data_IF_062072117538
#
_entry.id   IF_062072117538
#
_cell.length_a   1.000
_cell.length_b   1.000
_cell.length_c   1.000
_cell.angle_alpha   90.00
_cell.angle_beta   90.00
_cell.angle_gamma   90.00
#
_symmetry.space_group_name_H-M   'P 1'
#
loop_
_entity.id
_entity.type
_entity.pdbx_description
1 polymer ?
#
# COMPACT_ATOMS: atom_id res chain seq x y z
N UNK A 1 19.88 41.57 12.42
CA UNK A 1 19.00 41.30 11.90
C UNK A 1 18.86 40.12 10.60
N UNK A 2 18.80 38.92 10.82
CA UNK A 2 18.75 38.10 9.79
C UNK A 2 17.26 38.21 8.94
N UNK A 3 17.46 38.84 7.78
CA UNK A 3 16.37 38.43 6.89
C UNK A 3 15.96 37.12 6.60
N UNK A 4 14.65 36.80 6.90
CA UNK A 4 14.37 35.31 6.72
C UNK A 4 14.44 35.14 5.23
N UNK A 5 14.68 34.63 4.90
CA UNK A 5 15.12 33.71 3.34
C UNK A 5 13.53 33.21 3.04
N UNK A 6 13.05 33.58 2.00
CA UNK A 6 11.49 33.08 1.52
C UNK A 6 12.50 32.30 1.02
N UNK A 7 12.16 30.62 1.55
CA UNK A 7 12.23 29.15 1.24
C UNK A 7 10.69 29.47 0.00
N UNK A 8 11.52 28.76 -1.24
CA UNK A 8 10.44 28.86 -2.60
C UNK A 8 9.12 28.40 -1.69
N UNK A 9 7.74 28.43 -2.36
CA UNK A 9 6.73 27.92 -1.67
C UNK A 9 6.69 26.55 -1.95
N UNK A 10 6.27 25.41 -1.42
CA UNK A 10 5.87 24.00 -1.82
C UNK A 10 4.90 23.91 -2.74
N UNK A 11 4.71 23.54 -4.08
CA UNK A 11 3.73 23.61 -4.75
C UNK A 11 3.05 22.68 -4.27
N UNK A 12 1.54 23.13 -4.35
CA UNK A 12 0.17 22.46 -3.50
C UNK A 12 -0.34 21.69 -4.82
N UNK A 13 -0.64 20.18 -4.93
CA UNK A 13 -1.33 19.76 -5.87
C UNK A 13 -2.58 18.98 -5.21
N UNK A 14 -3.36 19.08 -6.05
CA UNK A 14 -4.80 18.56 -5.82
C UNK A 14 -5.03 17.26 -6.77
N UNK A 15 -5.14 15.95 -6.59
CA UNK A 15 -5.77 14.90 -7.34
C UNK A 15 -7.16 14.52 -6.95
N UNK A 16 -7.97 14.68 -8.10
CA UNK A 16 -9.73 14.05 -7.91
C UNK A 16 -9.83 13.52 -8.65
N UNK A 17 -9.64 11.97 -8.12
CA UNK A 17 -9.85 10.58 -8.98
C UNK A 17 -10.66 9.89 -7.95
N UNK A 18 -11.82 8.98 -8.20
CA UNK A 18 -12.26 7.91 -7.99
C UNK A 18 -11.88 6.55 -7.75
N UNK A 19 -11.34 6.28 -9.02
CA UNK A 19 -10.38 4.96 -9.33
C UNK A 19 -8.94 5.09 -8.45
N UNK A 20 -9.06 3.73 -7.60
CA UNK A 20 -7.88 3.98 -7.04
C UNK A 20 -6.61 3.99 -7.58
N UNK A 21 -6.97 2.89 -8.42
CA UNK A 21 -5.15 2.53 -9.39
C UNK A 21 -5.03 3.91 -9.99
N UNK A 22 -6.08 4.63 -10.95
CA UNK A 22 -5.37 5.72 -11.73
C UNK A 22 -4.85 6.57 -10.22
N UNK A 23 -5.69 7.06 -8.88
CA UNK A 23 -5.39 7.97 -8.13
C UNK A 23 -3.88 7.64 -7.58
N UNK A 24 -3.48 6.59 -7.26
CA UNK A 24 -2.41 6.41 -7.13
C UNK A 24 -1.10 6.39 -8.37
N UNK A 25 -0.99 6.24 -9.75
CA UNK A 25 -0.91 6.14 -10.39
C UNK A 25 -0.16 8.00 -10.72
N UNK A 26 -1.24 8.67 -10.63
CA UNK A 26 -1.15 10.06 -10.34
C UNK A 26 -0.68 10.88 -9.03
N UNK A 27 -0.59 9.61 -8.49
CA UNK A 27 0.38 10.29 -7.29
C UNK A 27 1.60 10.33 -7.22
N UNK A 28 1.98 8.98 -8.30
CA UNK A 28 3.28 8.19 -8.11
C UNK A 28 3.95 9.22 -9.01
N UNK A 29 3.50 9.87 -9.99
CA UNK A 29 3.93 10.70 -10.92
C UNK A 29 3.98 12.45 -10.55
N UNK A 30 3.42 12.63 -10.00
CA UNK A 30 3.68 13.95 -8.79
C UNK A 30 4.74 13.78 -8.35
N UNK A 31 4.98 12.83 -7.46
CA UNK A 31 5.67 12.67 -6.20
C UNK A 31 7.19 12.23 -7.08
N UNK A 32 6.95 11.59 -7.91
CA UNK A 32 8.09 11.17 -9.15
C UNK A 32 9.21 12.15 -9.62
N UNK A 33 7.86 13.28 -10.36
CA UNK A 33 8.36 14.77 -10.37
C UNK A 33 8.94 15.39 -9.65
N UNK A 34 8.37 15.76 -8.73
CA UNK A 34 8.81 16.43 -7.08
C UNK A 34 8.29 16.02 -6.02
N UNK A 35 8.77 15.72 -5.21
CA UNK A 35 9.01 14.73 -3.95
C UNK A 35 8.45 15.86 -3.09
N UNK A 36 9.09 17.19 -2.85
CA UNK A 36 8.00 17.74 -1.82
C UNK A 36 7.16 18.37 -2.10
N UNK A 37 6.32 18.06 -2.92
CA UNK A 37 4.61 18.55 -3.35
C UNK A 37 4.01 18.44 -2.05
N UNK A 38 3.48 19.20 -1.78
CA UNK A 38 2.08 19.16 -0.98
C UNK A 38 0.97 18.25 -1.13
N UNK A 39 0.56 17.40 -1.48
CA UNK A 39 -0.17 16.48 -2.32
C UNK A 39 -1.50 16.06 -1.59
N UNK A 40 -2.88 16.97 -1.95
CA UNK A 40 -3.89 16.16 -1.53
C UNK A 40 -4.79 15.43 -2.68
N UNK A 41 -5.40 14.34 -2.07
CA UNK A 41 -6.02 13.31 -2.80
C UNK A 41 -7.41 13.54 -2.33
N UNK A 42 -8.36 13.59 -3.67
CA UNK A 42 -9.87 13.59 -3.17
C UNK A 42 -10.47 12.49 -4.07
N UNK A 43 -11.36 11.60 -3.58
CA UNK A 43 -12.04 10.69 -4.37
C UNK A 43 -13.31 11.02 -4.82
N UNK A 44 -14.36 12.29 -4.39
CA UNK A 44 -14.93 12.81 -5.21
C UNK A 44 -14.70 14.45 -4.90
N UNK A 45 -15.98 15.02 -6.01
CA UNK A 45 -15.81 15.92 -6.41
C UNK A 45 -15.88 17.07 -4.97
N UNK A 46 -16.92 16.78 -4.49
CA UNK A 46 -17.46 17.33 -3.06
C UNK A 46 -16.30 17.58 -1.96
N UNK A 47 -15.25 16.29 -1.61
CA UNK A 47 -13.73 16.75 -1.07
C UNK A 47 -13.35 17.63 -1.85
N UNK A 48 -12.89 17.26 -3.29
CA UNK A 48 -12.12 18.55 -3.46
C UNK A 48 -12.69 19.93 -3.33
N UNK A 49 -13.67 20.42 -3.25
CA UNK A 49 -14.05 21.91 -3.34
C UNK A 49 -14.29 22.09 -1.93
N UNK A 50 -14.19 21.17 -1.08
CA UNK A 50 -14.27 21.56 0.55
C UNK A 50 -12.46 21.92 0.65
N UNK A 51 -12.14 20.84 0.16
CA UNK A 51 -10.51 21.01 0.41
C UNK A 51 -9.69 22.68 -0.19
N UNK A 52 -10.36 23.12 -1.71
CA UNK A 52 -10.08 24.55 -2.40
C UNK A 52 -10.46 25.61 -1.21
N UNK A 53 -11.63 25.20 -1.03
CA UNK A 53 -12.12 26.49 -0.04
C UNK A 53 -11.11 26.59 1.13
N UNK A 54 -10.63 25.87 1.45
CA UNK A 54 -9.28 26.21 2.82
C UNK A 54 -7.78 26.62 1.83
N UNK A 55 -7.82 26.13 0.76
CA UNK A 55 -6.32 26.10 0.28
C UNK A 55 -6.27 26.53 -1.50
N UNK A 56 -6.03 27.13 -1.88
CA UNK A 56 -6.48 27.08 -3.30
C UNK A 56 -4.95 26.14 -3.71
N UNK A 57 -5.09 25.49 -4.29
CA UNK A 57 -3.72 24.36 -5.30
C UNK A 57 -3.16 25.13 -6.47
N UNK A 58 -1.42 25.08 -6.49
CA UNK A 58 -1.17 25.55 -7.62
C UNK A 58 -0.88 24.58 -9.18
N UNK A 59 -1.86 23.42 -8.84
CA UNK A 59 -2.31 22.03 -9.95
C UNK A 59 -3.12 21.77 -9.88
N UNK A 60 -4.32 21.43 -10.44
CA UNK A 60 -5.53 20.39 -10.15
C UNK A 60 -4.86 19.31 -10.94
N UNK A 61 -5.18 17.93 -10.80
CA UNK A 61 -5.62 16.73 -11.92
C UNK A 61 -6.74 16.29 -11.66
N UNK A 62 -7.84 16.22 -12.50
CA UNK A 62 -9.07 15.52 -11.91
C UNK A 62 -9.50 14.94 -12.90
N UNK A 63 -10.51 13.73 -12.38
CA UNK A 63 -11.19 13.16 -13.53
C UNK A 63 -12.53 13.90 -14.14
N UNK A 64 -13.15 13.82 -15.27
CA UNK A 64 -14.00 14.05 -15.68
C UNK A 64 -15.05 13.76 -14.67
N UNK A 65 -15.60 12.27 -14.59
CA UNK A 65 -16.23 11.20 -14.21
C UNK A 65 -15.95 11.33 -12.52
N UNK A 66 -16.29 12.20 -12.09
CA UNK A 66 -16.42 12.37 -10.23
C UNK A 66 -17.41 12.14 -9.94
N UNK A 67 -17.45 11.42 -8.51
CA UNK A 67 -19.25 11.39 -8.46
C UNK A 67 -19.17 12.47 -7.45
N UNK A 68 -20.91 13.18 -6.87
CA UNK A 68 -20.78 14.13 -6.63
C UNK A 68 -20.85 15.50 -7.80
N UNK A 69 -19.66 16.41 -7.32
CA UNK A 69 -19.65 17.22 -8.49
C UNK A 69 -18.19 17.03 -9.73
N UNK A 70 -19.09 16.72 -11.06
CA UNK A 70 -17.67 16.23 -11.75
C UNK A 70 -16.69 17.11 -12.29
N UNK A 71 -15.86 16.30 -12.65
CA UNK A 71 -14.41 17.33 -12.69
C UNK A 71 -14.54 18.68 -13.89
N UNK A 72 -15.80 18.49 -14.56
CA UNK A 72 -16.16 19.37 -15.86
C UNK A 72 -16.49 20.90 -14.68
N UNK A 73 -17.38 20.63 -13.98
CA UNK A 73 -17.80 21.36 -12.78
C UNK A 73 -16.52 21.98 -11.87
N UNK A 74 -16.12 20.98 -11.60
CA UNK A 74 -14.92 21.85 -10.78
C UNK A 74 -13.79 22.51 -11.58
N UNK A 75 -13.72 22.39 -13.20
CA UNK A 75 -12.75 23.10 -14.07
C UNK A 75 -13.68 24.93 -14.20
N UNK A 76 -14.89 24.52 -14.10
CA UNK A 76 -15.83 25.67 -14.58
C UNK A 76 -15.26 26.45 -13.42
N UNK A 77 -15.70 26.00 -12.11
CA UNK A 77 -15.23 27.05 -10.85
C UNK A 77 -14.14 27.39 -10.52
N UNK A 78 -13.01 26.49 -10.71
CA UNK A 78 -11.65 27.67 -10.58
C UNK A 78 -11.63 28.50 -11.78
N UNK A 79 -12.07 28.06 -13.28
CA UNK A 79 -11.23 28.93 -14.25
C UNK A 79 -12.55 30.31 -13.47
N UNK A 80 -13.72 30.18 -13.40
CA UNK A 80 -14.43 31.53 -12.72
C UNK A 80 -13.64 32.15 -11.64
N UNK A 81 -12.73 31.96 -10.97
CA UNK A 81 -12.17 32.51 -10.03
C UNK A 81 -10.90 33.66 -10.72
N UNK A 82 -11.17 33.55 -11.32
CA UNK A 82 -10.06 34.27 -12.81
C UNK A 82 -8.81 34.77 -11.94
N UNK A 83 -8.40 33.67 -11.31
CA UNK A 83 -6.92 34.27 -10.89
C UNK A 83 -6.37 34.15 -12.24
N UNK A 84 -5.15 34.92 -12.19
CA UNK A 84 -3.63 35.58 -12.85
C UNK A 84 -2.61 34.94 -11.72
N UNK A 85 -1.81 33.85 -12.39
CA UNK A 85 -1.84 33.44 -13.83
C UNK A 85 -3.05 32.21 -13.29
N UNK A 86 -3.51 31.59 -14.58
CA UNK A 86 -4.32 30.74 -14.19
C UNK A 86 -4.36 29.53 -13.64
N UNK A 87 -4.97 29.02 -12.66
CA UNK A 87 -3.99 27.77 -12.20
C UNK A 87 -4.57 26.35 -12.98
N UNK A 88 -2.81 26.27 -13.21
CA UNK A 88 -3.13 25.21 -14.10
C UNK A 88 -4.05 23.21 -13.56
N UNK A 89 -4.63 23.19 -14.43
CA UNK A 89 -5.74 22.24 -14.91
C UNK A 89 -5.56 21.21 -15.85
N UNK A 90 -5.19 19.59 -15.32
CA UNK A 90 -5.50 18.78 -15.98
C UNK A 90 -6.90 17.76 -16.14
N UNK A 91 -7.35 17.87 -17.36
CA UNK A 91 -8.58 16.89 -16.98
C UNK A 91 -8.37 15.98 -18.03
N UNK A 92 -8.28 14.68 -17.10
CA UNK A 92 -8.51 13.06 -17.44
C UNK A 92 -10.00 12.66 -17.67
N UNK A 93 -10.31 11.81 -18.66
CA UNK A 93 -11.77 11.39 -18.68
C UNK A 93 -11.25 10.30 -19.26
N UNK A 94 -12.42 9.36 -19.39
CA UNK A 94 -12.68 8.34 -20.22
C UNK A 94 -13.24 8.62 -21.92
N UNK A 95 -13.74 10.21 -22.16
CA UNK A 95 -14.02 10.16 -23.37
C UNK A 95 -13.08 10.91 -23.98
N UNK A 96 -12.83 10.27 -25.70
CA UNK A 96 -12.21 10.96 -26.25
C UNK A 96 -12.82 11.06 -27.46
N UNK A 97 -14.32 11.14 -27.34
CA UNK A 97 -15.20 11.61 -28.78
C UNK A 97 -15.07 13.56 -29.01
N UNK A 98 -14.74 13.92 -30.01
CA UNK A 98 -14.69 14.91 -30.02
C UNK A 98 -15.93 16.08 -29.93
N UNK A 99 -17.00 15.61 -29.44
CA UNK A 99 -18.13 16.40 -28.50
C UNK A 99 -17.58 16.77 -27.20
N UNK A 100 -16.95 15.98 -26.27
CA UNK A 100 -16.37 16.06 -25.20
C UNK A 100 -15.92 16.56 -25.17
N UNK A 101 -14.71 16.66 -26.04
CA UNK A 101 -13.49 17.64 -26.15
C UNK A 101 -13.78 18.84 -26.50
N UNK A 102 -14.79 19.23 -27.34
CA UNK A 102 -15.24 20.84 -27.64
C UNK A 102 -15.91 21.33 -26.31
N UNK A 103 -16.26 20.76 -25.42
CA UNK A 103 -17.36 21.09 -24.17
C UNK A 103 -16.26 21.32 -23.74
N UNK A 104 -15.16 21.05 -23.20
CA UNK A 104 -13.98 21.86 -22.30
C UNK A 104 -13.07 22.76 -22.96
N UNK A 105 -13.27 23.07 -24.10
CA UNK A 105 -12.21 23.93 -25.08
C UNK A 105 -12.26 25.26 -24.46
N UNK A 106 -13.95 25.90 -23.97
CA UNK A 106 -13.80 27.20 -23.69
C UNK A 106 -13.26 27.55 -22.52
N UNK A 107 -13.16 26.14 -21.49
CA UNK A 107 -12.57 26.65 -20.10
C UNK A 107 -11.25 26.58 -20.32
N UNK A 108 -10.08 25.93 -20.93
CA UNK A 108 -8.67 26.26 -21.11
C UNK A 108 -8.57 25.80 -20.42
N UNK A 109 -8.50 24.20 -20.25
CA UNK A 109 -7.67 23.20 -19.70
C UNK A 109 -5.95 23.27 -19.69
N UNK A 110 -5.41 23.19 -18.75
CA UNK A 110 -4.02 22.85 -19.27
C UNK A 110 -3.65 21.78 -20.46
N UNK A 111 -4.27 20.77 -19.82
CA UNK A 111 -4.56 19.37 -20.73
C UNK A 111 -5.78 18.84 -20.61
N UNK A 112 -6.25 18.01 -21.65
CA UNK A 112 -7.40 17.11 -21.88
C UNK A 112 -6.44 15.53 -21.81
N UNK A 113 -6.55 14.52 -21.00
CA UNK A 113 -5.86 13.27 -21.32
C UNK A 113 -7.21 12.12 -21.52
N UNK A 114 -7.24 11.36 -22.27
CA UNK A 114 -7.58 10.41 -21.92
C UNK A 114 -7.26 9.43 -21.48
N UNK A 115 -8.57 8.50 -20.93
CA UNK A 115 -7.57 6.80 -20.18
C UNK A 115 -7.81 5.94 -21.20
N UNK A 116 -6.55 5.02 -21.51
CA UNK A 116 -5.40 4.75 -20.33
C UNK A 116 -4.39 6.17 -20.70
N UNK A 117 -3.95 5.89 -19.90
CA UNK A 117 -3.28 7.33 -19.64
C UNK A 117 -1.60 7.36 -20.00
N UNK A 118 -1.13 7.73 -20.86
CA UNK A 118 -0.04 7.97 -21.34
C UNK A 118 0.98 8.74 -20.20
N UNK A 119 1.85 8.02 -19.48
CA UNK A 119 2.42 8.10 -18.02
C UNK A 119 3.47 9.01 -18.66
N UNK A 120 4.20 8.50 -19.65
CA UNK A 120 5.53 9.38 -19.84
C UNK A 120 5.17 10.86 -20.78
N UNK A 121 3.66 11.22 -21.43
CA UNK A 121 3.42 12.17 -21.90
C UNK A 121 3.36 12.94 -20.81
N UNK A 122 2.20 12.92 -19.39
CA UNK A 122 1.80 12.95 -18.43
C UNK A 122 3.08 13.51 -17.79
N UNK A 123 4.27 12.48 -17.93
CA UNK A 123 5.32 13.04 -16.68
C UNK A 123 5.81 14.35 -16.93
N UNK A 124 6.18 14.07 -17.93
CA UNK A 124 6.71 15.60 -19.04
C UNK A 124 6.29 16.94 -18.89
N UNK A 125 4.60 16.74 -19.16
CA UNK A 125 3.89 17.64 -18.34
C UNK A 125 3.95 18.26 -16.99
N UNK A 126 3.75 17.12 -16.27
CA UNK A 126 4.26 17.54 -15.01
C UNK A 126 5.56 18.02 -14.76
N UNK A 127 6.73 17.60 -15.20
CA UNK A 127 7.95 18.25 -15.29
C UNK A 127 7.58 20.06 -15.62
N UNK A 128 6.92 20.44 -16.60
CA UNK A 128 6.64 21.64 -17.07
C UNK A 128 6.31 22.48 -15.90
N UNK A 129 5.06 21.72 -15.19
CA UNK A 129 4.41 22.34 -14.74
C UNK A 129 5.08 22.61 -13.46
N UNK A 130 6.08 21.77 -13.06
CA UNK A 130 6.38 21.51 -11.52
C UNK A 130 7.77 21.84 -11.12
N UNK A 131 8.84 21.86 -12.27
CA UNK A 131 10.11 22.46 -12.08
C UNK A 131 10.13 23.75 -12.42
N UNK A 132 9.86 23.79 -13.97
CA UNK A 132 10.51 24.81 -14.49
C UNK A 132 9.72 26.59 -14.13
N UNK A 133 8.65 25.98 -13.39
CA UNK A 133 8.20 27.57 -12.58
C UNK A 133 9.06 28.06 -11.35
N UNK A 134 10.07 27.01 -11.21
CA UNK A 134 11.10 27.72 -10.09
C UNK A 134 12.47 27.82 -10.43
N UNK A 135 12.59 28.74 -11.30
CA UNK A 135 14.41 28.53 -11.77
C UNK A 135 14.88 28.23 -10.00
N UNK A 136 16.22 27.19 -10.38
CA UNK A 136 16.47 26.23 -9.32
C UNK A 136 17.57 27.26 -8.64
N UNK A 137 17.21 27.13 -7.38
CA UNK A 137 17.81 28.07 -6.64
C UNK A 137 18.77 26.98 -5.98
N UNK A 138 19.98 27.28 -6.52
CA UNK A 138 21.19 25.97 -6.37
C UNK A 138 21.68 26.23 -4.74
N UNK A 139 20.97 25.08 -4.44
CA UNK A 139 21.84 24.71 -3.25
C UNK A 139 20.98 24.89 -2.12
N UNK A 140 19.73 24.72 -2.21
CA UNK A 140 18.64 24.60 -0.64
C UNK A 140 17.48 23.78 -1.20
N UNK A 141 17.96 22.46 -0.78
CA UNK A 141 17.02 21.32 -1.04
C UNK A 141 16.92 21.41 0.80
N UNK A 142 15.52 21.63 1.59
CA UNK A 142 15.41 21.79 2.84
C UNK A 142 16.02 20.49 2.82
N UNK A 143 16.55 20.18 4.31
CA UNK A 143 17.18 18.94 5.00
C UNK A 143 15.96 18.30 5.09
N UNK A 144 14.94 17.52 4.70
CA UNK A 144 13.70 16.97 5.16
C UNK A 144 14.40 16.16 6.15
N UNK A 145 14.28 16.05 7.26
CA UNK A 145 14.18 14.74 8.05
C UNK A 145 13.85 13.50 7.74
N UNK A 146 14.09 12.73 7.97
CA UNK A 146 13.67 11.30 7.82
C UNK A 146 11.68 11.54 8.07
N UNK A 147 12.01 11.63 9.27
CA UNK A 147 10.50 12.17 9.96
C UNK A 147 10.02 12.53 8.91
N UNK A 148 10.26 13.41 8.31
CA UNK A 148 9.55 14.78 7.87
C UNK A 148 9.45 13.77 6.21
N UNK A 149 9.84 13.36 5.85
CA UNK A 149 9.89 12.36 4.91
C UNK A 149 8.48 11.27 4.97
N UNK A 150 8.58 10.83 6.04
CA UNK A 150 7.87 9.47 6.44
C UNK A 150 6.35 10.65 6.12
N UNK A 151 6.25 11.62 6.55
CA UNK A 151 4.75 11.52 6.88
C UNK A 151 4.59 12.28 6.12
N UNK A 152 4.86 13.33 5.23
CA UNK A 152 4.69 13.29 3.72
C UNK A 152 4.31 11.91 2.49
N UNK A 153 5.05 11.54 3.11
CA UNK A 153 4.87 10.62 2.12
C UNK A 153 3.92 9.55 2.70
N UNK A 154 3.42 9.17 3.46
CA UNK A 154 2.73 8.97 4.31
C UNK A 154 1.21 9.52 3.80
N UNK A 155 0.99 10.25 3.74
CA UNK A 155 0.17 11.50 2.91
C UNK A 155 -0.17 11.37 1.55
N UNK A 156 1.02 11.24 1.07
CA UNK A 156 0.89 11.19 -0.64
C UNK A 156 0.93 9.83 -0.99
N UNK A 157 1.59 9.28 -0.74
CA UNK A 157 1.46 8.56 -2.01
C UNK A 157 1.82 7.15 -1.07
N UNK A 158 1.21 6.91 -0.71
CA UNK A 158 1.78 5.60 -0.15
C UNK A 158 2.43 5.39 -1.35
N UNK A 159 2.97 4.97 -1.10
CA UNK A 159 4.36 4.90 -1.77
C UNK A 159 3.87 3.83 -2.14
N UNK A 160 4.18 3.79 -3.34
CA UNK A 160 4.83 2.49 -3.41
C UNK A 160 5.97 2.03 -2.94
N UNK A 161 6.32 0.69 -2.67
CA UNK A 161 7.34 0.15 -2.23
C UNK A 161 8.08 -0.57 -3.44
N UNK A 162 9.35 -1.19 -2.78
CA UNK A 162 10.68 -1.65 -3.64
C UNK A 162 9.08 -3.71 -4.19
N UNK A 163 9.85 -3.94 -5.08
CA UNK A 163 9.36 -4.81 -5.94
C UNK A 163 10.24 -6.04 -5.33
N UNK A 164 9.51 -7.45 -5.10
CA UNK A 164 10.04 -8.45 -4.84
C UNK A 164 10.41 -9.18 -6.31
N UNK A 165 9.27 -8.84 -7.22
CA UNK A 165 9.95 -9.57 -8.46
C UNK A 165 10.98 -9.01 -9.22
N UNK A 166 11.93 -9.53 -9.97
CA UNK A 166 13.24 -8.31 -10.84
C UNK A 166 12.47 -7.73 -11.50
N UNK A 167 12.95 -6.32 -11.78
CA UNK A 167 12.26 -5.69 -12.25
C UNK A 167 12.10 -5.73 -14.05
N UNK A 168 13.14 -6.31 -14.46
CA UNK A 168 13.87 -7.21 -15.86
C UNK A 168 12.81 -8.16 -16.40
N UNK A 169 12.32 -8.76 -14.97
CA UNK A 169 11.55 -9.72 -15.19
C UNK A 169 9.86 -9.74 -15.51
N UNK A 170 9.59 -8.39 -14.69
CA UNK A 170 8.10 -7.95 -14.70
C UNK A 170 7.97 -6.73 -16.08
N UNK A 171 9.15 -6.57 -17.02
CA UNK A 171 8.48 -5.55 -18.12
C UNK A 171 9.13 -6.98 -19.19
N UNK A 172 9.31 -8.17 -19.19
CA UNK A 172 9.77 -8.67 -19.93
C UNK A 172 8.39 -9.81 -20.08
N UNK A 173 7.32 -9.85 -19.05
CA UNK A 173 5.94 -10.90 -18.90
C UNK A 173 5.27 -9.56 -19.51
N UNK A 174 5.15 -8.29 -19.41
CA UNK A 174 4.27 -7.58 -19.95
C UNK A 174 4.90 -7.69 -21.81
N UNK A 175 6.00 -7.46 -21.88
CA UNK A 175 6.25 -8.02 -23.09
C UNK A 175 5.95 -9.25 -24.37
N UNK A 176 5.76 -10.78 -23.26
CA UNK A 176 5.09 -12.04 -24.09
C UNK A 176 3.70 -12.00 -23.30
N UNK A 177 3.01 -11.16 -23.01
CA UNK A 177 1.78 -11.30 -22.14
C UNK A 177 1.02 -12.19 -22.93
N UNK A 178 0.67 -11.55 -24.38
CA UNK A 178 -0.28 -12.36 -25.18
C UNK A 178 -0.02 -13.13 -25.43
N UNK A 179 0.89 -14.41 -25.11
CA UNK A 179 1.06 -15.75 -24.93
C UNK A 179 1.39 -16.27 -24.01
N UNK A 180 1.17 -15.44 -22.69
CA UNK A 180 1.00 -16.57 -21.21
C UNK A 180 -0.20 -16.17 -20.40
N UNK A 181 -0.51 -17.73 -20.17
CA UNK A 181 -2.22 -17.54 -19.33
C UNK A 181 -1.75 -17.49 -17.88
N UNK A 182 -2.75 -17.26 -17.55
CA UNK A 182 -3.15 -16.55 -16.23
C UNK A 182 -2.45 -17.10 -14.99
N UNK A 183 -2.67 -18.29 -14.85
CA UNK A 183 -1.90 -19.40 -14.23
C UNK A 183 -0.23 -19.38 -14.47
N UNK A 184 0.38 -19.34 -15.46
CA UNK A 184 1.84 -19.22 -15.55
C UNK A 184 2.31 -17.56 -14.82
N UNK A 185 1.16 -16.40 -15.33
CA UNK A 185 1.67 -15.46 -15.04
C UNK A 185 1.44 -15.41 -13.28
N UNK A 186 0.24 -16.03 -12.60
CA UNK A 186 0.42 -15.94 -11.56
C UNK A 186 1.31 -16.97 -10.41
N UNK A 187 2.32 -17.98 -10.87
CA UNK A 187 3.08 -18.04 -10.70
C UNK A 187 4.02 -17.32 -10.45
N UNK A 188 4.61 -16.42 -11.28
CA UNK A 188 5.81 -15.65 -11.69
C UNK A 188 5.64 -14.28 -10.85
N UNK A 189 4.25 -14.09 -10.13
CA UNK A 189 3.97 -12.54 -9.40
C UNK A 189 3.71 -12.88 -8.07
N UNK A 190 3.15 -14.39 -7.48
CA UNK A 190 2.48 -14.76 -6.40
C UNK A 190 3.22 -14.51 -5.50
N UNK A 191 4.89 -14.16 -5.23
CA UNK A 191 5.52 -13.99 -4.30
C UNK A 191 5.73 -12.89 -3.67
N UNK A 192 5.35 -11.33 -4.60
CA UNK A 192 5.56 -10.06 -4.60
C UNK A 192 4.72 -9.31 -3.62
N UNK A 193 4.49 -9.02 -2.23
CA UNK A 193 3.34 -8.40 -1.80
C UNK A 193 2.71 -6.66 -2.31
N UNK A 194 4.11 -6.32 -3.05
CA UNK A 194 3.11 -5.04 -3.70
C UNK A 194 2.40 -5.42 -4.54
N UNK A 195 2.95 -5.86 -5.38
CA UNK A 195 2.27 -6.71 -6.89
C UNK A 195 0.71 -7.18 -6.86
N UNK A 196 0.97 -7.68 -5.61
CA UNK A 196 -0.36 -8.67 -4.97
C UNK A 196 -1.34 -7.73 -4.97
N UNK A 197 -0.91 -6.64 -3.95
CA UNK A 197 -2.27 -5.78 -3.23
C UNK A 197 -2.45 -5.06 -4.82
N UNK A 198 -1.13 -4.64 -5.42
CA UNK A 198 -2.25 -3.73 -6.66
C UNK A 198 -2.97 -4.32 -7.48
N UNK A 199 -2.26 -5.23 -7.68
CA UNK A 199 -3.30 -6.30 -9.06
C UNK A 199 -4.78 -6.46 -7.73
N UNK A 200 -4.75 -6.93 -6.81
CA UNK A 200 -6.37 -7.01 -6.22
C UNK A 200 -7.26 -5.72 -5.93
N UNK A 201 -6.45 -4.50 -5.91
CA UNK A 201 -6.88 -3.54 -6.18
C UNK A 201 -7.57 -3.14 -7.48
N UNK A 202 -6.94 -3.49 -8.28
CA UNK A 202 -7.09 -3.09 -9.57
C UNK A 202 -8.59 -3.86 -10.15
N UNK A 203 -8.35 -4.73 -9.38
CA UNK A 203 -9.80 -5.95 -9.82
C UNK A 203 -10.85 -5.37 -9.41
N UNK A 204 -10.55 -5.31 -8.10
CA UNK A 204 -11.83 -4.62 -7.50
C UNK A 204 -12.13 -2.90 -8.14
N UNK A 205 -11.50 -2.51 -8.32
CA UNK A 205 -11.99 -1.05 -9.29
C UNK A 205 -12.21 -1.74 -10.99
N UNK A 206 -12.50 -2.78 -11.48
CA UNK A 206 -12.10 -3.02 -12.63
C UNK A 206 -13.88 -2.75 -12.87
N UNK A 207 -14.42 -1.85 -14.03
CA UNK A 207 -15.93 -1.75 -14.61
C UNK A 207 -16.26 -3.19 -14.62
N UNK A 208 -15.91 -4.08 -15.25
CA UNK A 208 -16.70 -4.96 -15.18
C UNK A 208 -16.88 -6.07 -14.17
N UNK A 209 -16.31 -5.63 -12.95
CA UNK A 209 -16.41 -6.64 -11.79
C UNK A 209 -17.77 -6.05 -11.01
N UNK A 210 -18.73 -7.15 -11.03
CA UNK A 210 -20.24 -6.90 -9.97
C UNK A 210 -20.20 -8.30 -9.10
N UNK A 211 -19.20 -9.08 -9.00
CA UNK A 211 -19.08 -10.01 -8.15
C UNK A 211 -18.64 -9.77 -6.69
N UNK A 212 -18.53 -10.32 -5.45
CA UNK A 212 -17.63 -10.63 -4.48
C UNK A 212 -16.53 -9.66 -4.43
N UNK A 213 -16.44 -9.14 -3.74
CA UNK A 213 -14.18 -8.40 -3.59
C UNK A 213 -14.02 -9.54 -4.17
N UNK A 214 -12.72 -9.39 -4.76
CA UNK A 214 -11.60 -10.09 -5.14
C UNK A 214 -10.82 -9.71 -3.98
N UNK A 215 -10.02 -10.69 -3.20
CA UNK A 215 -9.29 -11.07 -2.54
C UNK A 215 -8.10 -11.79 -2.59
N UNK A 216 -7.78 -12.26 -3.59
CA UNK A 216 -6.83 -13.28 -4.05
C UNK A 216 -5.88 -12.62 -4.97
N UNK A 217 -4.90 -13.04 -5.57
CA UNK A 217 -4.05 -12.69 -6.61
C UNK A 217 -4.71 -13.68 -8.00
N UNK A 218 -4.88 -14.94 -7.61
CA UNK A 218 -5.85 -15.84 -9.08
C UNK A 218 -7.09 -15.21 -9.35
N UNK A 219 -7.77 -14.92 -8.23
CA UNK A 219 -9.01 -13.99 -8.53
C UNK A 219 -8.87 -12.52 -9.44
N UNK A 220 -7.81 -11.68 -9.08
CA UNK A 220 -7.52 -10.20 -9.60
C UNK A 220 -7.30 -10.68 -11.70
N UNK A 221 -6.76 -12.09 -11.66
CA UNK A 221 -5.88 -11.91 -12.89
C UNK A 221 -6.95 -12.89 -13.26
N UNK A 222 -7.98 -13.26 -13.23
CA UNK A 222 -9.17 -13.74 -13.75
C UNK A 222 -9.82 -12.64 -14.11
N UNK A 223 -10.35 -11.35 -12.91
CA UNK A 223 -11.05 -10.27 -13.74
C UNK A 223 -10.32 -9.49 -14.83
N UNK A 224 -8.75 -9.24 -14.55
CA UNK A 224 -8.30 -7.84 -15.31
C UNK A 224 -7.64 -9.12 -16.51
N UNK A 225 -7.60 -10.07 -16.54
CA UNK A 225 -6.41 -11.24 -17.68
C UNK A 225 -4.99 -10.74 -17.13
N UNK A 226 -4.47 -12.02 -17.92
CA UNK A 226 -3.00 -11.30 -18.25
C UNK A 226 -2.45 -10.69 -18.95
N UNK A 227 -3.05 -9.99 -19.78
CA UNK A 227 -1.85 -8.68 -20.30
C UNK A 227 -2.07 -8.03 -19.79
N UNK A 228 -3.70 -7.17 -19.27
CA UNK A 228 -3.28 -5.87 -18.30
C UNK A 228 -3.04 -6.46 -16.53
N UNK A 229 -2.75 -7.52 -16.27
CA UNK A 229 -1.84 -7.91 -14.91
C UNK A 229 -0.68 -7.69 -15.22
N UNK A 230 -0.08 -8.21 -16.49
CA UNK A 230 1.60 -8.19 -16.69
C UNK A 230 1.65 -6.71 -16.66
N UNK A 231 0.91 -5.72 -17.69
CA UNK A 231 0.57 -4.41 -17.86
C UNK A 231 1.34 -3.54 -16.19
N UNK A 232 0.22 -3.92 -15.13
CA UNK A 232 0.21 -3.22 -14.21
C UNK A 232 1.52 -3.58 -13.79
N UNK A 233 2.43 -4.96 -13.52
CA UNK A 233 3.32 -5.32 -13.31
C UNK A 233 4.54 -4.55 -13.60
N UNK A 234 4.43 -4.40 -14.87
CA UNK A 234 5.51 -3.55 -15.53
C UNK A 234 5.51 -2.11 -15.22
N UNK A 235 4.43 -1.55 -15.28
CA UNK A 235 4.20 -0.39 -14.95
C UNK A 235 4.42 -0.14 -13.41
N UNK A 236 4.43 -0.84 -12.27
CA UNK A 236 5.14 -0.50 -10.79
C UNK A 236 6.62 -0.61 -11.17
N UNK A 237 7.02 -1.71 -12.23
CA UNK A 237 8.66 -2.11 -12.12
C UNK A 237 9.59 -1.07 -12.98
N UNK A 238 8.35 -0.38 -13.48
CA UNK A 238 9.16 1.60 -13.82
C UNK A 238 9.13 2.42 -13.26
N UNK A 239 9.01 2.19 -11.66
CA UNK A 239 8.87 3.75 -10.41
C UNK A 239 9.84 3.10 -10.21
N UNK A 240 10.78 4.76 -10.06
CA UNK A 240 12.31 4.63 -9.32
C UNK A 240 11.71 4.06 -7.63
N UNK A 241 10.87 3.94 -6.84
CA UNK A 241 10.99 3.09 -6.01
C UNK A 241 10.42 1.45 -5.78
N UNK A 242 10.61 0.89 -7.13
CA UNK A 242 10.76 -0.04 -7.34
C UNK A 242 12.14 -1.60 -6.74
N UNK A 243 13.42 -0.41 -6.96
CA UNK A 243 14.74 -0.81 -6.98
C UNK A 243 14.92 -0.06 -5.65
N UNK A 244 15.34 -0.69 -4.84
CA UNK A 244 16.69 -0.12 -3.17
C UNK A 244 17.99 0.05 -4.35
N UNK A 245 18.67 0.96 -4.01
CA UNK A 245 19.82 1.20 -4.27
C UNK A 245 21.00 1.32 -3.29
N UNK A 246 20.20 1.15 -1.73
CA UNK A 246 20.82 0.79 -1.04
C UNK A 246 21.53 -0.28 -0.08
N UNK A 247 22.76 -0.98 0.00
CA UNK A 247 22.78 -2.12 0.28
C UNK A 247 21.61 -2.32 1.82
N UNK A 248 21.95 -1.40 2.34
CA UNK A 248 21.31 -1.39 3.84
C UNK A 248 19.69 -1.38 3.71
N UNK A 249 19.11 -0.87 2.53
CA UNK A 249 17.65 -0.96 2.63
C UNK A 249 17.13 -2.04 1.93
N UNK A 250 17.97 -2.85 1.31
CA UNK A 250 17.91 -3.65 0.06
C UNK A 250 17.75 -5.04 1.21
N UNK A 251 18.70 -5.19 1.72
CA UNK A 251 18.90 -6.53 3.32
C UNK A 251 17.36 -5.91 4.31
N UNK A 252 17.13 -4.81 4.36
CA UNK A 252 16.20 -4.49 5.30
C UNK A 252 15.11 -5.69 4.28
N UNK A 253 14.72 -4.91 2.83
CA UNK A 253 13.98 -5.68 2.25
C UNK A 253 13.49 -7.03 2.35
N UNK A 254 15.42 -7.97 1.67
CA UNK A 254 15.31 -8.97 1.94
C UNK A 254 14.45 -9.76 2.87
N UNK A 255 14.70 -9.02 4.25
CA UNK A 255 14.17 -9.84 5.20
C UNK A 255 12.77 -9.80 5.43
N UNK A 256 12.32 -8.64 5.04
CA UNK A 256 10.65 -8.03 5.67
C UNK A 256 9.98 -9.17 4.04
N UNK A 257 10.69 -9.35 2.88
CA UNK A 257 10.04 -10.37 1.78
C UNK A 257 10.38 -11.80 2.35
N UNK A 258 11.63 -12.34 3.33
CA UNK A 258 11.81 -13.38 3.33
C UNK A 258 10.01 -13.79 4.78
N UNK A 259 9.93 -13.00 5.29
CA UNK A 259 9.27 -12.89 6.44
C UNK A 259 7.71 -13.07 6.12
N UNK A 260 7.42 -12.17 5.00
CA UNK A 260 5.86 -12.27 4.14
C UNK A 260 5.85 -13.75 3.72
N UNK A 261 6.87 -14.45 2.83
CA UNK A 261 6.96 -15.45 2.36
C UNK A 261 6.90 -16.28 3.53
N UNK A 262 7.38 -16.12 4.49
CA UNK A 262 7.26 -17.49 5.23
C UNK A 262 6.05 -17.40 6.31
N UNK A 263 5.85 -16.00 5.94
CA UNK A 263 4.14 -16.27 7.06
C UNK A 263 2.80 -16.60 6.30
N UNK A 264 3.13 -16.31 4.55
CA UNK A 264 2.27 -16.72 3.95
C UNK A 264 2.37 -17.93 3.49
N UNK A 265 3.10 -19.10 3.35
CA UNK A 265 3.35 -20.53 3.48
C UNK A 265 2.86 -21.28 4.53
N UNK A 266 3.41 -20.58 5.63
CA UNK A 266 2.24 -21.06 7.30
C UNK A 266 0.94 -20.97 7.01
N UNK A 267 0.49 -19.43 6.27
CA UNK A 267 -0.91 -19.35 6.44
C UNK A 267 -1.64 -20.68 5.55
N UNK A 268 -0.95 -20.87 4.56
CA UNK A 268 -1.61 -21.58 3.20
C UNK A 268 -1.47 -23.05 3.85
N UNK A 269 -0.36 -23.94 4.67
CA UNK A 269 -0.64 -25.34 5.15
C UNK A 269 -1.70 -25.10 5.97
N UNK A 270 -1.33 -24.08 7.21
CA UNK A 270 -2.69 -23.88 8.00
C UNK A 270 -4.10 -24.04 6.99
N UNK A 271 -4.29 -22.97 6.78
CA UNK A 271 -5.47 -22.82 6.07
C UNK A 271 -5.93 -24.74 4.74
N UNK A 272 -5.03 -25.06 4.57
CA UNK A 272 -5.18 -26.81 4.10
C UNK A 272 -5.73 -27.34 5.15
N UNK A 273 -5.01 -27.44 6.11
CA UNK A 273 -5.27 -28.33 7.36
C UNK A 273 -7.01 -27.97 8.33
N UNK A 274 -7.19 -26.83 8.02
CA UNK A 274 -7.98 -26.33 8.96
C UNK A 274 -9.36 -26.32 7.41
N UNK A 275 -9.51 -26.82 6.53
CA UNK A 275 -10.53 -26.36 5.63
C UNK A 275 -10.85 -24.75 4.90
N UNK A 276 -9.64 -23.97 5.53
CA UNK A 276 -10.06 -22.57 5.22
C UNK A 276 -10.03 -21.87 3.51
N UNK A 277 -9.97 -20.88 3.60
CA UNK A 277 -9.96 -20.40 1.68
C UNK A 277 -8.28 -20.54 1.53
N UNK A 278 -7.88 -21.51 1.03
CA UNK A 278 -6.30 -21.52 1.15
C UNK A 278 -5.64 -20.33 0.49
N UNK A 279 -6.23 -19.88 -0.59
CA UNK A 279 -5.33 -18.66 -1.53
C UNK A 279 -5.80 -17.35 -0.99
N UNK A 280 -7.06 -17.40 0.07
CA UNK A 280 -6.84 -16.16 0.67
C UNK A 280 -5.83 -16.01 2.04
N UNK A 281 -5.60 -16.94 2.34
CA UNK A 281 -5.07 -17.07 3.91
C UNK A 281 -3.37 -16.56 3.44
N UNK A 282 -2.97 -17.53 2.02
CA UNK A 282 -1.53 -17.38 1.63
C UNK A 282 -1.34 -15.67 1.34
N UNK A 283 -2.43 -14.94 0.34
CA UNK A 283 -2.32 -13.71 0.23
C UNK A 283 -2.52 -12.74 1.47
N UNK A 284 -3.25 -12.81 2.27
CA UNK A 284 -3.20 -12.16 3.58
C UNK A 284 -1.88 -11.83 4.61
N UNK A 285 -1.35 -12.99 4.64
CA UNK A 285 -0.14 -13.65 5.29
C UNK A 285 1.42 -12.84 4.19
N UNK A 286 0.68 -12.41 3.14
CA UNK A 286 1.79 -12.38 2.32
C UNK A 286 1.98 -10.70 2.20
N UNK A 287 0.90 -10.48 1.99
CA UNK A 287 0.31 -9.07 2.43
C UNK A 287 0.52 -8.22 4.05
N UNK A 288 1.38 -8.79 4.96
CA UNK A 288 1.61 -7.99 5.82
C UNK A 288 2.78 -7.71 6.06
N UNK A 289 3.51 -6.99 4.88
CA UNK A 289 4.56 -6.23 5.15
C UNK A 289 4.18 -5.00 4.31
N UNK A 290 3.19 -4.67 3.96
CA UNK A 290 3.26 -3.91 3.26
C UNK A 290 3.64 -2.54 3.51
N UNK A 291 3.46 -2.01 4.84
CA UNK A 291 3.40 -0.96 5.29
C UNK A 291 5.10 -0.90 5.53
N UNK A 292 5.60 -2.06 5.46
CA UNK A 292 6.84 -1.51 6.23
C UNK A 292 7.82 -1.50 4.93
N UNK A 293 7.38 -2.07 3.78
CA UNK A 293 8.09 -2.15 1.95
C UNK A 293 7.40 -0.41 1.98
N UNK A 294 6.66 0.08 2.34
CA UNK A 294 6.15 1.46 2.05
C UNK A 294 7.67 2.59 2.49
N UNK A 295 7.86 2.11 3.65
CA UNK A 295 8.36 2.31 4.36
C UNK A 295 9.84 2.65 3.58
N UNK A 296 10.54 1.46 3.33
CA UNK A 296 11.91 1.63 2.67
C UNK A 296 11.75 2.61 1.16
N UNK A 297 10.00 2.00 0.35
CA UNK A 297 10.12 3.12 -0.55
C UNK A 297 10.75 4.63 -0.21
N UNK A 298 9.68 5.05 0.86
CA UNK A 298 10.36 6.51 0.99
C UNK A 298 11.57 6.96 1.53
N UNK A 299 12.17 5.60 2.35
CA UNK A 299 14.00 5.94 2.60
C UNK A 299 14.42 5.97 0.99
N UNK A 300 13.91 5.37 0.77
CA UNK A 300 14.83 5.24 -0.81
C UNK A 300 14.61 6.45 -1.47
N UNK A 301 13.58 7.34 -1.69
CA UNK A 301 13.23 8.49 -2.13
C UNK A 301 14.18 9.34 -1.48
N UNK A 302 14.26 9.84 -0.26
CA UNK A 302 14.98 10.34 1.22
C UNK A 302 16.13 10.10 0.25
N UNK A 303 16.68 9.02 0.13
CA UNK A 303 18.09 8.49 0.10
C UNK A 303 18.45 9.62 -1.69
N UNK A 304 17.79 9.35 -2.36
CA UNK A 304 17.85 9.82 -3.85
C UNK A 304 18.22 11.21 -3.89
N UNK A 305 17.23 11.95 -2.65
CA UNK A 305 17.38 12.81 -2.83
C UNK A 305 18.63 13.84 -2.08
N UNK A 306 19.53 12.91 -1.37
CA UNK A 306 20.58 13.54 -0.99
C UNK A 306 20.46 13.34 0.39
N UNK A 307 19.36 12.80 1.29
CA UNK A 307 19.83 12.53 2.50
C UNK A 307 20.65 11.55 2.67
N UNK A 308 21.17 11.49 4.12
CA UNK A 308 21.59 10.06 4.61
C UNK A 308 21.01 9.15 5.60
N UNK A 309 21.16 7.90 5.00
CA UNK A 309 20.52 6.73 5.66
C UNK A 309 21.64 6.02 6.42
N UNK A 310 21.58 5.39 7.24
CA UNK A 310 22.33 4.23 8.59
C UNK A 310 21.24 3.19 9.17
N UNK A 311 21.58 2.47 9.59
CA UNK A 311 20.83 1.03 10.00
C UNK A 311 19.61 1.54 11.25
N UNK A 312 20.50 2.66 11.94
CA UNK A 312 19.55 3.40 13.12
C UNK A 312 18.25 3.76 12.75
N UNK A 313 18.24 4.99 11.58
CA UNK A 313 17.15 5.80 10.86
C UNK A 313 16.80 4.65 10.34
N UNK A 314 16.69 3.42 9.64
CA UNK A 314 15.88 2.70 8.45
C UNK A 314 15.03 1.64 10.16
N UNK A 315 15.87 1.88 11.25
CA UNK A 315 15.06 0.67 11.76
C UNK A 315 14.15 1.59 12.79
N UNK A 316 14.22 2.95 12.78
CA UNK A 316 13.53 3.64 13.67
C UNK A 316 12.27 4.16 12.70
N UNK A 317 12.67 4.50 11.76
CA UNK A 317 11.54 4.27 10.53
C UNK A 317 10.89 3.92 10.65
N UNK A 318 11.01 2.26 10.26
CA UNK A 318 10.10 1.11 10.27
C UNK A 318 9.05 1.46 11.70
N UNK A 319 9.92 0.96 12.70
CA UNK A 319 9.32 1.27 13.95
C UNK A 319 8.09 1.98 13.78
N UNK A 320 8.26 3.48 13.64
CA UNK A 320 7.45 4.31 13.69
C UNK A 320 6.47 4.53 12.61
N UNK A 321 6.69 4.51 11.86
CA UNK A 321 5.53 4.67 10.57
C UNK A 321 5.01 3.26 9.94
N UNK A 322 5.62 2.27 9.94
CA UNK A 322 5.19 0.87 9.32
C UNK A 322 3.77 0.63 9.66
N UNK A 323 3.21 0.36 10.71
CA UNK A 323 1.90 0.27 10.62
C UNK A 323 0.63 1.10 10.37
N UNK A 324 1.22 2.44 10.33
CA UNK A 324 0.38 3.70 9.81
C UNK A 324 0.66 3.72 8.43
N UNK A 325 1.28 3.33 7.89
CA UNK A 325 1.54 3.04 5.95
C UNK A 325 0.89 1.89 5.57
N UNK A 326 0.84 0.49 6.42
CA UNK A 326 0.17 -0.50 6.10
C UNK A 326 -1.47 -0.10 5.83
N UNK A 327 -1.87 0.59 7.33
CA UNK A 327 -3.33 0.64 7.31
C UNK A 327 -3.80 1.66 6.37
N UNK A 328 -2.75 2.79 5.90
CA UNK A 328 -3.13 3.78 5.06
C UNK A 328 -3.73 2.92 3.89
N UNK A 329 -2.43 2.19 3.26
CA UNK A 329 -2.28 1.70 2.27
C UNK A 329 -3.69 1.02 2.18
N UNK A 330 -3.56 -0.44 2.95
CA UNK A 330 -4.69 -1.09 2.84
C UNK A 330 -6.71 -0.47 2.80
N UNK A 331 -6.50 0.69 3.62
CA UNK A 331 -7.42 1.58 3.14
C UNK A 331 -7.38 2.52 1.58
N UNK A 332 -6.49 3.03 1.47
CA UNK A 332 -6.73 3.87 0.00
C UNK A 332 -6.55 2.57 -1.49
N UNK A 333 -6.34 1.57 -1.05
CA UNK A 333 -6.28 0.65 -2.36
C UNK A 333 -8.03 -0.23 -1.93
N UNK A 334 -8.61 0.67 -0.86
CA UNK A 334 -9.75 -0.21 -0.72
C UNK A 334 -9.71 -1.97 -0.90
N UNK A 335 -8.76 -2.36 -0.23
CA UNK A 335 -8.77 -3.87 -0.31
C UNK A 335 -10.11 -4.47 0.45
N UNK A 336 -10.10 -5.16 0.25
CA UNK A 336 -11.87 -5.57 0.88
C UNK A 336 -11.58 -6.11 2.43
N UNK A 337 -12.62 -5.22 3.27
CA UNK A 337 -12.50 -5.73 4.62
C UNK A 337 -12.38 -6.86 5.58
N UNK A 338 -13.07 -8.17 5.03
CA UNK A 338 -12.28 -9.59 5.47
C UNK A 338 -10.51 -9.36 4.66
N UNK A 339 -10.36 -9.28 3.57
CA UNK A 339 -8.79 -9.14 3.54
C UNK A 339 -8.01 -8.38 3.94
N UNK A 340 -8.34 -7.56 4.79
CA UNK A 340 -7.81 -6.40 6.04
C UNK A 340 -7.44 -6.92 7.42
N UNK A 341 -8.72 -7.55 7.66
CA UNK A 341 -8.76 -8.11 8.69
C UNK A 341 -8.00 -9.49 8.93
N UNK A 342 -7.99 -10.04 7.92
CA UNK A 342 -6.60 -11.23 8.04
C UNK A 342 -5.56 -10.72 8.20
N UNK A 343 -5.22 -9.41 7.04
CA UNK A 343 -3.55 -9.02 7.56
C UNK A 343 -3.61 -8.91 8.74
N UNK A 344 -4.49 -7.80 9.59
CA UNK A 344 -4.06 -7.23 10.76
C UNK A 344 -4.01 -8.18 11.56
N UNK A 345 -4.68 -9.62 11.51
CA UNK A 345 -4.49 -10.76 12.52
C UNK A 345 -3.39 -11.52 12.54
N UNK A 346 -2.40 -10.84 11.19
CA UNK A 346 -1.06 -11.76 11.30
C UNK A 346 0.13 -11.24 12.53
N UNK A 347 -0.39 -10.42 13.24
CA UNK A 347 -0.57 -9.25 14.11
C UNK A 347 -1.19 -9.38 15.70
N UNK A 348 -2.09 -8.86 15.12
CA UNK A 348 -3.08 -9.36 16.41
C UNK A 348 -4.56 -8.86 16.21
N UNK A 349 -5.17 -9.98 16.94
CA UNK A 349 -6.61 -9.70 16.95
C UNK A 349 -7.55 -8.84 17.64
N UNK A 350 -8.84 -8.80 17.44
CA UNK A 350 -9.72 -7.88 18.39
C UNK A 350 -10.07 -9.21 19.44
N UNK A 351 -10.67 -9.05 20.52
CA UNK A 351 -11.40 -10.05 21.58
C UNK A 351 -12.56 -9.77 21.16
N UNK A 352 -13.29 -10.85 21.47
CA UNK A 352 -14.59 -11.04 20.87
C UNK A 352 -15.07 -12.38 20.29
N UNK A 353 -15.31 -11.94 18.95
CA UNK A 353 -15.66 -13.05 17.64
C UNK A 353 -14.41 -13.06 17.36
N UNK A 354 -14.01 -14.53 17.00
CA UNK A 354 -12.65 -14.79 16.08
C UNK A 354 -13.25 -15.74 15.44
N UNK A 355 -12.87 -15.57 13.58
CA UNK A 355 -12.81 -16.77 12.44
C UNK A 355 -11.82 -17.04 12.76
N UNK A 356 -12.10 -18.61 11.87
CA UNK A 356 -11.02 -19.91 12.24
C UNK A 356 -9.76 -19.31 11.39
N UNK A 357 -10.08 -18.55 10.22
CA UNK A 357 -9.00 -17.59 9.47
C UNK A 357 -7.94 -16.82 10.17
N UNK A 358 -8.99 -16.03 11.13
CA UNK A 358 -8.04 -14.72 11.95
C UNK A 358 -7.12 -15.65 12.69
N UNK A 359 -7.71 -16.64 13.75
CA UNK A 359 -7.11 -17.60 14.43
C UNK A 359 -5.63 -18.10 13.37
N UNK A 360 -5.97 -18.60 12.59
CA UNK A 360 -5.08 -18.96 11.71
C UNK A 360 -3.75 -18.34 10.73
N UNK A 361 -4.04 -16.98 10.38
CA UNK A 361 -3.46 -15.96 10.29
C UNK A 361 -2.51 -15.41 11.22
N UNK A 362 -3.11 -15.22 12.98
CA UNK A 362 -2.29 -14.97 14.35
C UNK A 362 -1.43 -16.29 14.30
N UNK A 363 -1.80 -17.58 14.02
CA UNK A 363 -0.87 -18.24 14.34
C UNK A 363 0.36 -18.61 13.16
N UNK A 364 0.42 -18.08 11.70
CA UNK A 364 0.87 -18.31 11.22
C UNK A 364 2.01 -17.15 11.34
N UNK A 365 1.39 -15.62 11.43
CA UNK A 365 2.49 -14.99 12.18
C UNK A 365 3.49 -15.12 13.46
N UNK A 366 2.92 -15.98 14.22
CA UNK A 366 3.69 -16.16 15.64
C UNK A 366 4.49 -17.17 14.98
N UNK A 367 4.23 -18.30 13.91
CA UNK A 367 5.21 -19.45 13.53
C UNK A 367 6.49 -18.83 12.83
N UNK A 368 5.87 -17.83 11.51
CA UNK A 368 6.64 -17.33 10.89
C UNK A 368 7.57 -16.50 11.56
N UNK A 369 7.53 -15.68 12.95
CA UNK A 369 8.36 -14.98 13.56
C UNK A 369 9.59 -15.65 14.57
N UNK A 370 9.21 -17.15 15.01
CA UNK A 370 9.90 -17.74 15.94
C UNK A 370 11.38 -18.57 15.85
N UNK A 371 11.98 -17.65 16.26
CA UNK A 371 13.26 -18.29 16.31
C UNK A 371 14.09 -19.39 16.19
N UNK A 372 14.91 -20.08 15.37
CA UNK A 372 15.51 -21.10 14.91
C UNK A 372 15.79 -21.80 16.12
N UNK A 373 15.97 -21.01 17.10
CA UNK A 373 16.56 -21.70 18.50
C UNK A 373 15.37 -21.69 19.33
N UNK A 374 14.35 -21.66 18.99
CA UNK A 374 12.92 -21.71 20.25
C UNK A 374 12.39 -22.44 19.40
N UNK A 375 11.66 -23.17 20.46
CA UNK A 375 10.80 -24.11 20.38
C UNK A 375 9.49 -23.52 20.05
N UNK A 376 8.65 -24.37 19.77
CA UNK A 376 6.76 -24.40 18.83
C UNK A 376 5.97 -24.99 20.34
N UNK A 377 6.84 -24.81 21.51
CA UNK A 377 5.97 -25.28 23.00
C UNK A 377 5.87 -23.78 23.36
N UNK A 378 6.56 -22.96 22.90
CA UNK A 378 6.00 -21.88 23.53
C UNK A 378 4.99 -20.88 22.62
N UNK A 379 4.46 -21.73 21.66
CA UNK A 379 3.51 -21.38 20.55
C UNK A 379 1.78 -22.34 20.93
N UNK A 380 1.84 -23.36 21.90
CA UNK A 380 0.70 -24.06 21.72
C UNK A 380 0.37 -23.52 22.92
N UNK A 381 0.60 -22.61 24.01
CA UNK A 381 -0.07 -22.32 24.85
C UNK A 381 -0.86 -20.69 24.54
N UNK A 382 -0.70 -20.80 23.35
CA UNK A 382 -1.74 -19.08 22.73
C UNK A 382 -2.75 -19.32 22.59
N UNK A 383 -3.58 -18.40 22.65
CA UNK A 383 -4.78 -18.45 22.47
C UNK A 383 -5.41 -18.97 20.93
N UNK A 384 -4.38 -18.72 19.80
CA UNK A 384 -4.90 -19.07 18.48
C UNK A 384 -4.65 -20.86 18.94
N UNK A 385 -3.93 -21.26 18.83
CA UNK A 385 -3.32 -22.97 19.05
C UNK A 385 -4.58 -23.41 19.73
N UNK A 386 -4.76 -22.82 21.21
CA UNK A 386 -5.23 -23.41 21.84
C UNK A 386 -7.33 -23.47 21.06
N UNK A 387 -7.71 -22.37 20.67
CA UNK A 387 -8.70 -22.30 19.69
C UNK A 387 -8.69 -22.94 18.58
N UNK A 388 -7.67 -23.20 17.65
CA UNK A 388 -8.26 -24.12 16.88
C UNK A 388 -7.34 -25.84 17.36
N UNK A 389 -7.46 -25.94 18.56
CA UNK A 389 -6.94 -27.38 18.49
C UNK A 389 -5.65 -28.28 18.24
N UNK A 390 -4.71 -27.33 17.93
CA UNK A 390 -3.83 -27.99 17.08
C UNK A 390 -3.00 -28.24 18.29
N UNK A 391 -2.53 -29.84 18.11
CA UNK A 391 -1.31 -30.36 19.28
C UNK A 391 0.30 -29.83 18.76
N UNK A 392 0.81 -30.15 19.57
CA UNK A 392 2.32 -29.73 19.62
C UNK A 392 3.23 -30.54 18.41
N UNK A 393 2.41 -31.60 18.12
CA UNK A 393 3.01 -32.52 16.64
C UNK A 393 2.51 -31.99 15.59
N UNK A 394 1.54 -31.09 15.62
CA UNK A 394 1.11 -30.64 14.32
C UNK A 394 2.29 -29.54 14.19
N UNK A 395 2.35 -28.44 15.30
CA UNK A 395 3.22 -27.51 14.98
C UNK A 395 4.57 -28.12 14.88
N UNK A 396 5.07 -29.26 15.00
CA UNK A 396 6.10 -29.46 14.91
C UNK A 396 6.43 -30.16 13.27
N UNK A 397 5.44 -30.67 13.05
CA UNK A 397 5.68 -30.95 11.42
C UNK A 397 5.23 -29.99 10.25
N UNK A 398 4.54 -28.96 10.85
CA UNK A 398 4.21 -27.72 9.92
C UNK A 398 5.78 -26.63 9.67
N UNK A 399 6.42 -26.91 11.15
CA UNK A 399 8.00 -25.90 11.31
C UNK A 399 8.68 -26.54 10.36
N UNK A 400 8.77 -28.19 10.47
CA UNK A 400 9.84 -28.90 9.75
C UNK A 400 9.48 -28.87 8.38
N UNK A 401 8.52 -28.85 7.73
CA UNK A 401 7.92 -28.91 6.67
C UNK A 401 8.15 -27.73 5.94
N UNK A 402 8.40 -26.63 6.66
CA UNK A 402 8.66 -25.45 5.82
C UNK A 402 10.07 -24.65 5.78
N UNK A 403 10.81 -25.32 6.85
CA UNK A 403 12.05 -24.37 7.21
C UNK A 403 13.50 -25.80 7.48
N UNK A 404 12.46 -26.85 7.41
CA UNK A 404 13.37 -27.78 7.16
C UNK A 404 14.21 -27.97 8.46
N UNK A 405 14.21 -27.31 9.74
CA UNK A 405 14.75 -27.28 11.14
C UNK A 405 13.85 -28.20 11.93
N UNK A 406 14.73 -29.14 12.40
CA UNK A 406 14.11 -29.81 13.62
C UNK A 406 13.98 -28.95 14.64
N UNK A 407 12.66 -28.97 15.06
CA UNK A 407 12.49 -28.19 16.75
C UNK A 407 13.06 -28.75 17.45
N UNK A 408 13.89 -27.71 18.40
CA UNK A 408 14.72 -28.03 19.15
C UNK A 408 14.55 -28.81 20.49
N UNK A 409 13.00 -28.99 21.07
CA UNK A 409 12.63 -29.37 21.46
C UNK A 409 12.87 -30.96 21.69
N UNK A 410 12.95 -31.58 20.11
CA UNK A 410 12.47 -32.96 19.84
C UNK A 410 14.65 -33.31 20.20
N UNK A 411 15.01 -32.31 19.99
CA UNK A 411 16.89 -32.76 20.34
C UNK A 411 17.20 -33.39 21.92
N UNK A 412 16.34 -32.67 22.81
CA UNK A 412 16.44 -32.71 23.74
C UNK A 412 16.32 -34.32 24.75
N UNK A 413 16.91 -34.84 24.93
CA UNK A 413 16.85 -36.13 25.87
C UNK A 413 15.37 -36.10 26.89
N UNK A 414 14.43 -36.80 26.86
CA UNK A 414 13.42 -36.68 27.50
C UNK A 414 13.96 -37.01 29.08
N UNK A 415 13.50 -35.85 29.85
CA UNK A 415 14.15 -35.89 31.13
C UNK A 415 13.08 -37.73 31.96
N UNK A 416 14.24 -37.94 32.46
CA UNK A 416 14.04 -39.51 33.20
C UNK A 416 13.66 -39.21 35.05
N UNK A 417 12.84 -37.81 34.87
CA UNK A 417 12.01 -37.85 36.44
C UNK A 417 10.98 -37.57 36.20
N UNK A 418 10.02 -38.04 37.49
CA UNK A 418 8.49 -38.40 37.51
C UNK A 418 7.80 -36.67 37.83
N UNK A 419 7.00 -36.84 36.74
CA UNK A 419 6.09 -35.28 36.88
C UNK A 419 5.78 -35.00 38.07
N UNK A 420 6.29 -34.21 38.56
CA UNK A 420 5.54 -33.68 39.55
C UNK A 420 4.17 -33.10 39.13
N UNK A 421 3.04 -33.25 39.12
CA UNK A 421 2.01 -32.92 39.19
C UNK A 421 2.06 -31.47 38.95
N UNK A 422 2.20 -30.43 38.08
CA UNK A 422 2.19 -29.18 37.86
C UNK A 422 0.64 -28.46 38.70
N UNK A 423 0.81 -28.02 39.87
CA UNK A 423 -0.07 -27.39 40.37
C UNK A 423 -0.80 -26.35 39.13
N UNK A 424 -2.18 -26.03 38.97
CA UNK A 424 -2.60 -25.68 38.33
C UNK A 424 -2.32 -24.12 38.92
N UNK A 425 -1.81 -23.25 38.10
CA UNK A 425 -1.69 -21.60 38.71
C UNK A 425 -2.77 -20.78 37.97
N UNK A 426 -3.80 -20.70 38.66
CA UNK A 426 -4.57 -20.02 38.18
C UNK A 426 -4.34 -18.60 37.67
N UNK A 427 -4.74 -18.19 36.81
CA UNK A 427 -4.75 -16.66 36.44
C UNK A 427 -3.04 -16.24 36.27
N UNK A 428 -2.50 -16.60 35.90
CA UNK A 428 -1.70 -15.23 34.81
C UNK A 428 -1.71 -15.31 33.86
N UNK A 429 -2.80 -14.66 33.83
CA UNK A 429 -2.98 -14.18 31.55
C UNK A 429 -1.53 -13.64 31.35
N UNK A 430 -0.92 -14.93 30.61
CA UNK A 430 0.07 -14.68 29.48
C UNK A 430 -0.34 -13.03 28.95
N UNK A 431 1.11 -12.45 29.39
CA UNK A 431 0.95 -10.99 28.36
C UNK A 431 0.87 -11.58 27.02
N UNK A 432 -0.27 -10.95 26.25
CA UNK A 432 -0.31 -10.76 24.54
C UNK A 432 0.62 -10.38 23.99
N UNK A 433 1.17 -11.56 23.27
CA UNK A 433 3.25 -11.35 22.44
C UNK A 433 2.45 -10.27 21.90
N UNK A 434 1.20 -10.50 21.31
CA UNK A 434 0.55 -9.75 20.02
C UNK A 434 -0.16 -8.21 20.18
N UNK A 435 -0.07 -7.97 22.26
CA UNK A 435 -0.04 -6.68 21.85
C UNK A 435 0.93 -5.37 22.07
N UNK A 436 1.44 -5.90 20.96
CA UNK A 436 3.13 -4.71 20.70
C UNK A 436 2.99 -4.15 19.91
N UNK A 437 1.69 -3.48 19.23
CA UNK A 437 1.58 -2.31 18.43
C UNK A 437 0.62 -2.47 18.37
N UNK A 438 -0.70 -1.77 18.62
CA UNK A 438 -1.96 -1.45 18.78
C UNK A 438 -1.97 -0.60 17.49
N UNK A 439 -2.38 -1.00 16.23
CA UNK A 439 -2.77 -0.34 15.39
C UNK A 439 -3.63 1.19 16.47
N UNK A 440 -2.81 1.91 15.72
CA UNK A 440 -3.85 3.47 16.18
C UNK A 440 -5.26 2.95 15.50
N UNK A 441 -6.10 3.20 16.35
CA UNK A 441 -7.46 2.37 16.32
C UNK A 441 -7.74 3.55 15.37
N UNK A 442 -8.46 3.93 14.86
CA UNK A 442 -8.97 4.60 14.70
C UNK A 442 -8.65 5.69 13.94
N UNK A 443 -8.03 5.84 13.71
CA UNK A 443 -7.66 7.18 13.37
C UNK A 443 -8.31 7.19 11.87
N UNK A 444 -7.68 5.86 11.51
CA UNK A 444 -8.05 6.05 10.00
C UNK A 444 -9.39 5.95 9.85
N UNK A 445 -10.05 5.55 10.43
CA UNK A 445 -11.55 5.78 9.57
C UNK A 445 -12.09 6.60 9.95
N UNK A 446 -11.51 7.42 10.99
CA UNK A 446 -12.32 8.47 10.95
C UNK A 446 -11.92 9.40 9.63
N UNK A 447 -10.58 9.25 9.35
CA UNK A 447 -10.79 10.37 8.56
C UNK A 447 -11.25 9.98 7.15
N UNK A 448 -11.24 9.11 6.76
CA UNK A 448 -11.93 8.41 5.64
C UNK A 448 -12.98 9.41 5.14
N UNK A 449 -14.05 8.40 6.24
CA UNK A 449 -14.78 9.22 5.63
C UNK A 449 -15.46 10.38 5.45
N UNK A 450 -15.82 10.94 6.24
CA UNK A 450 -16.27 11.83 6.15
C UNK A 450 -16.70 12.83 4.86
N UNK A 451 -16.81 12.92 4.96
CA UNK A 451 -16.85 14.07 3.53
C UNK A 451 -18.64 13.84 3.64
N UNK A 452 -18.75 14.04 3.75
CA UNK A 452 -19.93 14.33 3.11
C UNK A 452 -20.97 15.18 3.18
N UNK A 453 -20.68 15.81 4.29
CA UNK A 453 -21.13 16.43 4.35
C UNK A 453 -22.03 17.51 3.59
N UNK A 454 -22.03 16.72 2.59
CA UNK A 454 -23.03 17.73 1.84
C UNK A 454 -22.48 19.61 1.99
N UNK A 455 -21.47 19.75 0.97
CA UNK A 455 -21.61 20.91 0.47
C UNK A 455 -22.62 21.37 -0.11
N UNK A 456 -23.32 21.96 0.28
CA UNK A 456 -24.25 22.55 0.04
C UNK A 456 -23.83 23.79 -0.88
N UNK A 457 -23.54 24.14 -0.82
CA UNK A 457 -23.31 25.28 -1.67
C UNK A 457 -22.66 25.08 -3.16
N UNK A 458 -23.95 25.44 -3.89
CA UNK A 458 -23.09 25.28 -5.62
C UNK A 458 -22.46 26.40 -6.02
N UNK A 459 -21.40 25.85 -6.71
CA UNK A 459 -20.72 27.08 -7.04
C UNK A 459 -21.07 27.67 -7.87
N UNK A 460 -22.90 28.25 -7.86
CA UNK A 460 -23.47 29.10 -8.45
C UNK A 460 -23.53 30.55 -8.64
N UNK A 461 -23.17 30.93 -9.41
CA UNK A 461 -23.61 32.30 -9.71
C UNK A 461 -21.90 32.86 -10.13
#
# INVERSE_FOLDING_TARGET
MMTAVDLPAVPRVLIAESDPWVRETLSDLVLGVRADVDLEMCTDGKQAVEWMKKQLPDLIIAARELPGIDGLSLLRGVRNLRRQPAIPFILISNRNDSASVREVLPLAPTAYLTKPLNTEGLRQRLESLLLERQAPVAGAVPALTPGXXXXXXXXXXXXXGPLFVDVATAIKLSQTASGIDAALLEQELRNDPHITAVLIAAANSAAQHLGKPVQTMGGALAILGPVQGANIASGLAKKRMAVLTSDALLAQASELWTMSQRTADYARILGGMLELDVERCFCAGLLQSLGDLAVLGCLQEWLLAGGELNEDVIKQSLEKYSAAFGSALRTRWRLPLELRELIAAVYQYNTGIFTREVLAMNLAGQMARLGEEESVNTLIKTKSAKLLKLSVGDLQRLRKKLTGVTDPSLLKPLPTEPEVAAETVEGEEEPDLLDLTPEPPAEESAVIEEPASAVQGPLEK
#
